data_IF_983741394039
#
_entry.id   IF_983741394039
#
_cell.length_a   1.000
_cell.length_b   1.000
_cell.length_c   1.000
_cell.angle_alpha   90.00
_cell.angle_beta   90.00
_cell.angle_gamma   90.00
#
_symmetry.space_group_name_H-M   'P 1'
#
loop_
_entity.id
_entity.type
_entity.pdbx_description
1 polymer ?
#
# COMPACT_ATOMS: atom_id res chain seq x y z
N UNK A 1 2.31 27.42 37.31
CA UNK A 1 3.39 27.28 36.50
C UNK A 1 3.18 26.52 35.03
N UNK A 2 2.44 26.99 33.79
CA UNK A 2 2.53 25.90 32.60
C UNK A 2 3.52 25.44 32.51
N UNK A 3 3.43 24.19 31.97
CA UNK A 3 5.04 23.43 31.58
C UNK A 3 4.81 23.46 30.20
N UNK A 4 5.89 24.94 29.51
CA UNK A 4 6.43 24.96 28.44
C UNK A 4 6.85 23.81 27.63
N UNK A 5 5.71 23.93 26.63
CA UNK A 5 6.53 22.61 25.83
C UNK A 5 7.97 23.04 24.92
N UNK A 6 8.52 22.06 25.03
CA UNK A 6 9.86 22.34 24.10
C UNK A 6 9.57 21.53 23.06
N UNK A 7 9.38 22.10 21.65
CA UNK A 7 9.22 22.00 20.44
C UNK A 7 10.22 20.65 20.59
N UNK A 8 8.82 19.65 20.20
CA UNK A 8 9.19 18.33 19.47
C UNK A 8 8.79 18.12 18.09
N UNK A 9 9.95 18.40 17.06
CA UNK A 9 10.09 17.87 15.81
C UNK A 9 9.90 16.24 16.04
N UNK A 10 9.02 15.60 16.01
CA UNK A 10 9.33 14.51 16.08
C UNK A 10 9.22 13.42 14.90
N UNK A 11 9.83 13.21 14.07
CA UNK A 11 9.54 11.84 13.67
C UNK A 11 8.88 11.44 12.28
N UNK A 12 9.95 12.17 10.87
CA UNK A 12 9.85 11.78 9.50
C UNK A 12 9.73 10.37 9.35
N UNK A 13 8.45 9.35 8.43
CA UNK A 13 8.81 8.37 7.74
C UNK A 13 8.42 7.26 8.89
N UNK A 14 7.09 6.82 7.82
CA UNK A 14 6.32 6.40 6.92
C UNK A 14 5.11 6.22 7.29
N UNK A 15 4.01 6.91 6.13
CA UNK A 15 2.66 6.57 6.24
C UNK A 15 2.51 5.56 6.29
N UNK A 16 3.12 3.94 6.43
CA UNK A 16 2.98 2.90 5.96
C UNK A 16 1.38 2.83 7.05
N UNK A 17 0.52 1.92 6.25
CA UNK A 17 -0.37 1.85 7.13
C UNK A 17 -0.51 0.91 8.26
N UNK A 18 -0.87 1.09 9.48
CA UNK A 18 -0.36 -0.31 10.52
C UNK A 18 -0.93 -1.78 9.99
N UNK A 19 0.00 -2.41 9.71
CA UNK A 19 -0.70 -3.93 9.00
C UNK A 19 0.06 -3.85 7.52
N UNK A 20 0.16 -3.05 6.73
CA UNK A 20 0.25 -3.07 5.38
C UNK A 20 1.69 -3.10 4.82
N UNK A 21 2.12 -4.58 4.33
CA UNK A 21 3.60 -4.73 4.16
C UNK A 21 4.08 -4.32 2.69
N UNK A 22 5.31 -4.04 2.06
CA UNK A 22 5.57 -3.90 0.78
C UNK A 22 4.93 -5.14 0.06
N UNK A 23 4.64 -4.52 -1.29
CA UNK A 23 4.20 -5.37 -1.80
C UNK A 23 2.58 -6.31 -1.96
N UNK A 24 2.05 -5.93 -0.85
CA UNK A 24 0.54 -6.02 -0.46
C UNK A 24 -0.11 -5.50 -1.50
N UNK A 25 -1.62 -5.76 -2.33
CA UNK A 25 -2.07 -5.47 -3.11
C UNK A 25 -3.37 -4.98 -2.94
N UNK A 26 -4.49 -4.22 -3.42
CA UNK A 26 -5.76 -3.93 -3.35
C UNK A 26 -6.41 -4.66 -5.20
N UNK A 27 -7.60 -5.53 -4.82
CA UNK A 27 -7.88 -5.89 -6.08
C UNK A 27 -8.35 -4.50 -6.68
N UNK A 28 -7.75 -4.44 -7.82
CA UNK A 28 -8.62 -3.23 -9.03
C UNK A 28 -10.04 -3.53 -9.63
N UNK A 29 -10.70 -5.04 -9.71
CA UNK A 29 -12.02 -5.13 -9.67
C UNK A 29 -12.84 -4.36 -9.26
N UNK A 30 -13.48 -4.00 -10.05
CA UNK A 30 -14.65 -3.09 -9.45
C UNK A 30 -15.88 -4.07 -8.98
N UNK A 31 -15.90 -3.74 -7.63
CA UNK A 31 -17.16 -4.16 -6.88
C UNK A 31 -16.39 -5.36 -5.87
N UNK A 32 -14.62 -5.85 -6.31
CA UNK A 32 -13.80 -6.67 -5.19
C UNK A 32 -13.49 -5.87 -3.87
N UNK A 33 -12.32 -4.56 -4.58
CA UNK A 33 -11.67 -3.66 -3.60
C UNK A 33 -10.90 -4.34 -2.27
N UNK A 34 -10.45 -5.84 -2.46
CA UNK A 34 -10.04 -6.68 -1.44
C UNK A 34 -8.50 -6.89 -1.27
N UNK A 35 -8.14 -6.82 -0.06
CA UNK A 35 -7.03 -6.43 0.27
C UNK A 35 -6.21 -8.05 -0.15
N UNK A 36 -5.43 -8.08 -1.00
CA UNK A 36 -4.27 -9.48 -0.81
C UNK A 36 -2.82 -9.45 -0.47
N UNK A 37 -2.60 -10.60 0.13
CA UNK A 37 -0.84 -9.91 0.31
C UNK A 37 -0.15 -10.64 -0.86
N UNK A 38 1.02 -10.05 -0.46
CA UNK A 38 2.08 -9.67 -1.82
C UNK A 38 2.96 -11.00 -2.36
N UNK A 39 2.43 -12.12 -1.57
CA UNK A 39 2.48 -13.84 -2.46
C UNK A 39 1.87 -14.13 -3.05
N UNK A 40 -0.08 -13.63 -3.14
CA UNK A 40 -0.70 -13.88 -4.10
C UNK A 40 -0.78 -13.32 -5.35
N UNK A 41 -0.75 -13.61 -6.80
CA UNK A 41 -0.87 -13.42 -8.06
C UNK A 41 -2.30 -13.47 -7.98
N UNK A 42 -2.93 -13.55 -7.78
CA UNK A 42 -4.37 -13.36 -7.87
C UNK A 42 -5.16 -13.55 -6.54
N UNK A 43 -6.83 -12.65 -6.68
CA UNK A 43 -7.39 -12.18 -5.88
C UNK A 43 -7.95 -13.53 -4.94
N UNK A 44 -7.60 -13.22 -3.77
CA UNK A 44 -8.46 -14.59 -2.83
C UNK A 44 -10.07 -14.54 -3.03
N UNK A 45 -10.62 -13.58 -2.85
CA UNK A 45 -11.92 -13.79 -3.25
C UNK A 45 -12.93 -13.91 -4.30
N UNK A 46 -12.14 -12.91 -5.56
CA UNK A 46 -12.17 -12.98 -7.40
C UNK A 46 -11.90 -13.90 -7.82
N UNK A 47 -10.66 -14.19 -7.75
CA UNK A 47 -9.49 -14.90 -8.58
C UNK A 47 -9.09 -14.13 -9.59
N UNK A 48 -9.03 -12.90 -9.90
CA UNK A 48 -9.08 -11.83 -10.49
C UNK A 48 -7.37 -11.80 -10.68
N UNK A 49 -6.51 -11.76 -11.84
CA UNK A 49 -5.35 -11.24 -11.50
C UNK A 49 -4.82 -9.99 -10.80
N UNK A 50 -3.43 -10.36 -10.09
CA UNK A 50 -2.67 -8.76 -9.59
C UNK A 50 -2.73 -8.48 -11.23
N UNK A 51 -3.15 -6.73 -11.01
CA UNK A 51 -2.91 -6.00 -12.12
C UNK A 51 -1.18 -5.49 -11.59
N UNK A 52 -0.26 -6.36 -12.92
CA UNK A 52 0.95 -6.15 -12.50
C UNK A 52 1.35 -5.03 -13.76
N UNK A 53 0.31 -3.72 -14.02
CA UNK A 53 0.66 -2.42 -14.73
C UNK A 53 1.19 -1.76 -14.28
N UNK A 54 1.87 -2.19 -12.49
CA UNK A 54 2.83 -0.56 -12.00
C UNK A 54 4.34 -1.00 -12.70
N UNK A 55 4.98 -1.99 -13.67
CA UNK A 55 5.81 -1.99 -13.88
C UNK A 55 6.59 -1.90 -15.47
N UNK A 56 5.29 -1.87 -16.19
CA UNK A 56 5.86 -1.85 -17.62
C UNK A 56 5.47 -0.88 -18.11
N UNK A 57 5.76 0.60 -18.32
CA UNK A 57 6.16 1.54 -19.25
C UNK A 57 7.38 0.97 -20.03
N UNK A 58 6.77 0.40 -21.32
CA UNK A 58 7.87 0.29 -22.36
C UNK A 58 8.35 1.65 -23.07
N UNK A 59 8.10 2.66 -22.32
CA UNK A 59 8.43 3.96 -23.20
C UNK A 59 9.15 5.19 -22.06
N UNK A 60 10.38 4.60 -21.76
CA UNK A 60 10.71 5.85 -21.19
C UNK A 60 11.87 6.12 -22.59
N UNK A 61 11.45 7.19 -23.74
CA UNK A 61 12.53 7.87 -24.21
C UNK A 61 13.95 7.98 -23.76
#
# INVERSE_FOLDING_TARGET
MPRIRPFAFGGGGTSARPGWKSGDWICTRSGCNEHNFANRMECYRCNAPRDSSSGRSPYSS
#
